data_IF_588948495853
#
_entry.id   IF_588948495853
#
_cell.length_a   1.000
_cell.length_b   1.000
_cell.length_c   1.000
_cell.angle_alpha   90.00
_cell.angle_beta   90.00
_cell.angle_gamma   90.00
#
_symmetry.space_group_name_H-M   'P 1'
#
loop_
_entity.id
_entity.type
_entity.pdbx_description
1 polymer ?
#
# COMPACT_ATOMS: atom_id res chain seq x y z
N UNK A 1 -19.46 0.25 1.40
CA UNK A 1 -17.99 0.41 0.65
C UNK A 1 -18.64 1.49 -0.67
N UNK A 2 -17.79 2.34 -1.05
CA UNK A 2 -17.81 3.48 -1.65
C UNK A 2 -18.29 3.29 -3.05
N UNK A 3 -17.55 2.63 -3.67
CA UNK A 3 -17.82 1.75 -5.02
C UNK A 3 -18.26 1.07 -5.69
N UNK A 4 -19.08 0.35 -4.60
CA UNK A 4 -20.26 -1.13 -5.00
C UNK A 4 -21.32 -0.47 -5.70
N UNK A 5 -21.91 0.67 -5.84
CA UNK A 5 -23.20 0.78 -6.18
C UNK A 5 -22.70 1.31 -8.12
N UNK A 6 -21.07 1.56 -8.25
CA UNK A 6 -20.83 1.67 -9.54
C UNK A 6 -20.12 0.53 -10.30
N UNK A 7 -20.09 -0.32 -9.51
CA UNK A 7 -19.56 -1.82 -10.28
C UNK A 7 -20.23 -1.97 -11.45
N UNK A 8 -19.88 -2.07 -12.68
CA UNK A 8 -20.34 -2.79 -13.93
C UNK A 8 -20.97 -4.25 -14.22
N UNK A 9 -19.89 -4.97 -13.39
CA UNK A 9 -20.20 -6.27 -13.60
C UNK A 9 -20.86 -7.21 -12.53
N UNK A 10 -20.03 -6.61 -11.06
CA UNK A 10 -21.27 -6.88 -10.03
C UNK A 10 -21.47 -5.74 -9.02
N UNK A 11 -22.59 -4.98 -9.88
CA UNK A 11 -23.33 -3.82 -9.04
C UNK A 11 -24.25 -3.97 -7.40
N UNK A 12 -23.81 -3.38 -6.64
CA UNK A 12 -24.43 -3.83 -5.23
C UNK A 12 -23.33 -5.04 -4.63
N UNK A 13 -22.44 -5.74 -5.02
CA UNK A 13 -21.14 -6.40 -4.51
C UNK A 13 -20.13 -5.90 -3.77
N UNK A 14 -19.47 -6.42 -2.64
CA UNK A 14 -18.82 -6.06 -2.20
C UNK A 14 -17.27 -6.30 -3.31
N UNK A 15 -16.76 -5.03 -3.55
CA UNK A 15 -15.78 -5.00 -4.59
C UNK A 15 -14.24 -5.03 -3.73
N UNK A 16 -13.52 -5.95 -4.32
CA UNK A 16 -12.44 -6.31 -3.45
C UNK A 16 -11.83 -4.80 -3.04
N UNK A 17 -10.94 -4.80 -2.52
CA UNK A 17 -10.04 -3.67 -1.75
C UNK A 17 -8.84 -2.82 -3.01
N UNK A 18 -8.12 -3.94 -3.65
CA UNK A 18 -7.00 -4.11 -4.76
C UNK A 18 -7.91 -2.99 -6.11
N UNK A 19 -8.84 -3.75 -6.00
CA UNK A 19 -10.05 -3.03 -7.45
C UNK A 19 -10.43 -1.67 -7.23
N UNK A 20 -10.72 -1.39 -5.99
CA UNK A 20 -10.85 -0.01 -5.39
C UNK A 20 -9.94 0.62 -5.61
N UNK A 21 -8.47 0.14 -5.43
CA UNK A 21 -7.46 0.95 -4.67
C UNK A 21 -6.82 1.18 -6.59
N UNK A 22 -7.41 0.66 -7.44
CA UNK A 22 -7.30 0.75 -9.14
C UNK A 22 -8.26 1.93 -9.41
N UNK A 23 -9.13 1.95 -8.74
CA UNK A 23 -9.91 3.60 -9.47
C UNK A 23 -9.40 4.65 -8.56
N UNK A 24 -8.76 4.27 -7.20
CA UNK A 24 -7.92 5.80 -6.61
C UNK A 24 -6.75 6.24 -7.52
N UNK A 25 -6.23 5.16 -7.88
CA UNK A 25 -4.86 4.81 -8.91
C UNK A 25 -5.44 6.12 -10.28
N UNK A 26 -6.44 5.89 -10.77
CA UNK A 26 -7.29 6.61 -11.96
C UNK A 26 -7.81 7.81 -11.54
N UNK A 27 -8.30 8.33 -10.28
CA UNK A 27 -8.44 9.33 -9.67
C UNK A 27 -6.97 10.12 -9.20
N UNK A 28 -5.96 9.85 -8.36
CA UNK A 28 -5.10 10.05 -8.34
C UNK A 28 -4.13 10.82 -9.55
N UNK A 29 -4.33 9.82 -11.06
CA UNK A 29 -3.67 10.62 -12.49
C UNK A 29 -4.58 11.45 -12.82
N UNK A 30 -5.78 11.60 -12.77
CA UNK A 30 -6.75 12.64 -12.86
C UNK A 30 -6.67 13.57 -12.32
N UNK A 31 -6.25 13.86 -11.17
CA UNK A 31 -6.38 14.96 -9.98
C UNK A 31 -4.79 15.79 -10.60
N UNK A 32 -3.64 14.96 -10.99
CA UNK A 32 -2.54 15.26 -11.20
C UNK A 32 -1.96 15.98 -12.64
N UNK A 33 -3.17 15.22 -13.58
CA UNK A 33 -3.49 15.97 -14.78
C UNK A 33 -4.29 16.96 -15.08
N UNK A 34 -5.12 17.85 -14.15
CA UNK A 34 -5.89 18.63 -13.79
C UNK A 34 -4.76 20.00 -13.41
N UNK A 35 -4.33 19.36 -12.45
CA UNK A 35 -3.96 20.23 -11.86
C UNK A 35 -2.46 21.01 -12.53
N UNK A 36 -1.82 19.84 -13.69
CA UNK A 36 -0.51 20.19 -14.01
C UNK A 36 -0.94 21.16 -15.57
N UNK A 37 -2.18 21.32 -15.76
CA UNK A 37 -2.73 21.57 -17.75
C UNK A 37 -3.61 22.84 -16.71
N UNK A 38 -3.96 22.86 -15.48
CA UNK A 38 -4.90 24.17 -14.73
C UNK A 38 -5.89 24.87 -15.72
N UNK A 39 -6.95 23.51 -16.31
CA UNK A 39 -7.29 23.66 -17.36
C UNK A 39 -9.13 23.51 -16.77
N UNK A 40 -9.59 22.49 -15.54
CA UNK A 40 -10.49 22.46 -14.85
C UNK A 40 -10.22 22.25 -13.56
N UNK A 41 -10.89 23.23 -12.58
CA UNK A 41 -11.01 22.88 -11.31
C UNK A 41 -12.01 22.46 -10.56
N UNK A 42 -13.07 22.49 -11.30
CA UNK A 42 -14.39 21.69 -10.96
C UNK A 42 -13.96 20.07 -11.15
N UNK A 43 -13.38 19.66 -11.86
CA UNK A 43 -12.94 18.31 -11.84
C UNK A 43 -11.96 17.69 -10.95
N UNK A 44 -11.31 18.20 -10.82
CA UNK A 44 -9.92 18.58 -9.67
C UNK A 44 -10.39 18.45 -8.53
N UNK A 45 -11.40 19.07 -7.77
CA UNK A 45 -12.20 19.15 -7.02
C UNK A 45 -12.94 17.96 -6.59
N UNK A 46 -13.51 17.48 -7.89
CA UNK A 46 -15.01 16.29 -7.51
C UNK A 46 -13.99 14.88 -7.30
N UNK A 47 -12.75 15.01 -7.86
CA UNK A 47 -11.82 13.62 -8.35
C UNK A 47 -10.74 13.44 -6.63
N UNK A 48 -10.54 14.91 -5.96
CA UNK A 48 -10.06 14.70 -4.92
C UNK A 48 -10.63 14.89 -4.00
N UNK A 49 -12.02 15.36 -4.05
CA UNK A 49 -13.23 14.69 -3.06
C UNK A 49 -13.54 13.04 -2.86
N UNK A 50 -13.55 12.36 -3.85
CA UNK A 50 -13.63 10.94 -4.00
C UNK A 50 -12.41 10.13 -3.35
N UNK A 51 -11.40 10.67 -3.44
CA UNK A 51 -10.17 9.89 -2.84
C UNK A 51 -10.04 10.50 -1.74
N UNK A 52 -10.35 11.46 -0.85
CA UNK A 52 -10.49 11.61 0.48
C UNK A 52 -11.73 10.86 1.08
N UNK A 53 -12.51 10.74 0.22
CA UNK A 53 -13.61 9.88 1.34
C UNK A 53 -13.33 8.41 1.48
N UNK A 54 -12.71 7.87 -0.26
CA UNK A 54 -12.47 6.36 -0.25
C UNK A 54 -11.09 6.49 0.72
N UNK A 55 -10.22 7.36 1.03
CA UNK A 55 -9.15 6.85 1.86
C UNK A 55 -9.67 7.01 3.68
N UNK A 56 -10.26 7.81 3.82
CA UNK A 56 -10.94 8.36 5.07
C UNK A 56 -11.69 7.06 5.18
N UNK A 57 -12.48 6.60 4.76
CA UNK A 57 -13.35 5.03 5.15
C UNK A 57 -12.51 3.80 5.09
N UNK A 58 -11.09 3.74 4.65
CA UNK A 58 -10.36 2.45 4.42
C UNK A 58 -9.84 3.00 6.25
N UNK A 59 -9.56 4.11 6.18
CA UNK A 59 -8.49 4.09 7.73
C UNK A 59 -9.23 4.30 9.25
N UNK A 60 -11.06 4.54 8.71
CA UNK A 60 -12.07 4.52 9.76
C UNK A 60 -12.41 3.28 10.35
N UNK A 61 -12.01 1.83 9.94
CA UNK A 61 -12.43 1.03 10.08
C UNK A 61 -13.55 0.37 9.04
N UNK A 62 -13.82 1.58 8.38
CA UNK A 62 -14.70 0.09 6.65
C UNK A 62 -13.58 -0.96 6.18
N UNK A 63 -12.54 0.04 5.52
CA UNK A 63 -11.67 -1.03 4.79
C UNK A 63 -10.38 -1.72 5.29
N UNK A 64 -10.27 -1.57 6.55
CA UNK A 64 -9.26 -2.16 7.16
C UNK A 64 -9.67 -2.10 8.86
N UNK A 65 -8.79 -3.12 9.51
CA UNK A 65 -8.96 -2.78 10.81
C UNK A 65 -7.35 -2.71 11.58
N UNK A 66 -7.52 -2.25 12.60
CA UNK A 66 -6.00 -2.13 13.59
C UNK A 66 -6.30 -3.06 14.21
N UNK A 67 -4.99 -4.17 14.53
CA UNK A 67 -4.76 -4.91 15.60
C UNK A 67 -3.69 -4.56 16.27
N UNK A 68 -3.11 -5.41 17.12
CA UNK A 68 -1.89 -5.42 17.94
C UNK A 68 -0.54 -6.64 17.09
N UNK A 69 0.33 -6.45 16.48
CA UNK A 69 1.26 -7.38 16.63
C UNK A 69 1.79 -8.17 17.87
N UNK A 70 2.62 -8.87 17.71
CA UNK A 70 2.90 -9.54 19.14
C UNK A 70 4.28 -9.13 20.26
N UNK A 71 4.16 -7.49 19.64
CA UNK A 71 5.36 -6.42 20.34
C UNK A 71 3.80 -5.40 20.86
N UNK A 72 2.63 -5.68 20.57
CA UNK A 72 1.37 -4.47 20.54
C UNK A 72 1.25 -3.20 20.14
N UNK A 73 2.15 -2.76 19.15
CA UNK A 73 2.47 -2.16 18.05
C UNK A 73 1.27 -2.85 17.02
N UNK A 74 0.41 -1.14 16.88
CA UNK A 74 -0.79 -1.40 15.64
C UNK A 74 0.03 -1.81 14.49
N UNK A 75 -1.26 -2.33 13.85
CA UNK A 75 -1.23 -3.27 12.89
C UNK A 75 -1.99 -3.04 11.51
N UNK A 76 -1.93 -2.75 10.46
CA UNK A 76 -3.23 -2.91 9.78
C UNK A 76 -3.77 -4.66 9.00
N UNK A 77 -4.88 -4.69 9.58
CA UNK A 77 -5.04 -6.37 8.48
C UNK A 77 -6.53 -6.00 7.67
N UNK A 78 -6.85 -6.01 6.27
CA UNK A 78 -7.45 -5.79 5.57
C UNK A 78 -8.37 -7.22 4.77
N UNK A 79 -9.22 -7.28 4.50
CA UNK A 79 -9.91 -8.31 3.78
C UNK A 79 -9.93 -7.92 2.35
N UNK A 80 -9.55 -9.17 1.39
CA UNK A 80 -9.59 -9.23 -0.04
C UNK A 80 -10.56 -8.49 -0.22
N UNK A 81 -12.01 -8.69 0.08
CA UNK A 81 -13.08 -8.95 -0.20
C UNK A 81 -13.81 -7.88 1.18
N UNK A 82 -14.43 -6.65 1.01
CA UNK A 82 -14.76 -5.86 2.40
C UNK A 82 -15.93 -6.76 2.77
N UNK A 83 -15.61 -7.54 4.68
CA UNK A 83 -17.02 -7.94 4.94
C UNK A 83 -16.32 -9.61 5.16
N UNK A 84 -15.26 -10.36 3.97
CA UNK A 84 -14.79 -11.73 4.33
C UNK A 84 -13.70 -11.81 5.00
N UNK A 85 -13.78 -12.85 5.78
CA UNK A 85 -12.75 -13.11 6.75
C UNK A 85 -11.13 -13.41 5.96
N UNK A 86 -11.17 -13.47 4.60
CA UNK A 86 -9.75 -13.52 4.06
C UNK A 86 -8.93 -12.62 3.55
N UNK A 87 -7.68 -12.58 4.48
CA UNK A 87 -6.78 -11.51 4.67
C UNK A 87 -6.44 -11.42 2.84
N UNK A 88 -5.92 -10.07 2.69
CA UNK A 88 -5.89 -9.74 1.19
C UNK A 88 -4.47 -10.48 1.23
N UNK A 89 -4.08 -10.93 -0.07
CA UNK A 89 -2.87 -11.42 -0.97
C UNK A 89 -1.76 -10.03 -0.23
N UNK A 90 -0.55 -11.42 -0.43
CA UNK A 90 0.89 -9.77 -0.70
C UNK A 90 0.91 -9.40 -2.03
N UNK A 91 0.37 -9.87 -2.92
CA UNK A 91 0.88 -9.58 -4.79
C UNK A 91 -0.53 -7.68 -4.40
N UNK A 92 -1.49 -7.99 -3.81
CA UNK A 92 -2.35 -7.42 -4.18
C UNK A 92 -2.46 -6.33 -2.97
N UNK A 93 -1.98 -6.38 -1.86
CA UNK A 93 -1.63 -5.54 -1.02
C UNK A 93 0.11 -4.85 -0.84
N UNK A 94 0.86 -5.43 -1.65
CA UNK A 94 1.93 -3.89 -2.34
C UNK A 94 1.31 -3.41 -3.44
N UNK A 95 0.29 -3.31 -4.08
CA UNK A 95 -0.45 -2.97 -5.05
C UNK A 95 -0.61 -1.70 -4.20
N UNK A 96 -1.84 -2.11 -3.00
CA UNK A 96 -2.51 -1.11 -2.10
C UNK A 96 -1.44 -0.53 -1.47
N UNK A 97 -0.50 -0.77 -0.75
CA UNK A 97 0.45 0.42 -0.30
C UNK A 97 1.18 1.02 -1.01
N UNK A 98 1.87 0.77 -1.93
CA UNK A 98 2.19 1.41 -3.33
C UNK A 98 1.17 3.25 -3.49
N UNK A 99 -0.13 2.35 -3.81
CA UNK A 99 -1.14 3.32 -3.57
C UNK A 99 -1.51 4.71 -2.69
N UNK A 100 -1.36 4.29 -1.50
CA UNK A 100 -1.14 4.74 -0.19
C UNK A 100 0.13 5.67 0.32
N UNK A 101 1.06 5.19 -0.32
CA UNK A 101 2.18 5.63 -0.48
C UNK A 101 2.18 7.22 -1.66
N UNK A 102 1.94 6.68 -2.75
CA UNK A 102 2.04 7.43 -3.16
C UNK A 102 0.87 8.80 -3.23
N UNK A 103 -0.20 8.66 -2.41
CA UNK A 103 -1.53 9.43 -2.02
C UNK A 103 -0.72 10.39 -0.51
N UNK A 104 0.08 9.65 0.02
CA UNK A 104 0.83 10.31 1.01
C UNK A 104 1.84 11.32 0.55
N UNK A 105 2.87 10.85 -0.39
CA UNK A 105 3.65 11.48 -1.01
C UNK A 105 3.10 13.02 -1.72
N UNK A 106 2.17 13.08 -2.26
CA UNK A 106 1.32 14.08 -2.99
C UNK A 106 0.99 15.06 -1.55
N UNK A 107 0.52 14.89 -0.44
CA UNK A 107 -0.12 15.75 0.59
C UNK A 107 -1.16 15.83 0.65
N UNK A 108 -2.09 15.87 -0.54
CA UNK A 108 -3.11 16.16 -0.80
C UNK A 108 -4.54 15.40 -0.09
N UNK A 109 -4.27 13.74 0.52
CA UNK A 109 -5.24 13.65 1.22
C UNK A 109 -5.40 13.11 2.51
N UNK A 110 -4.38 13.88 3.46
CA UNK A 110 -4.13 14.17 4.95
C UNK A 110 -4.17 12.64 5.58
N UNK A 111 -3.36 11.76 4.47
CA UNK A 111 -2.56 10.91 5.06
C UNK A 111 -1.27 10.73 5.87
N UNK A 112 -1.24 10.56 6.92
CA UNK A 112 -0.38 10.53 7.97
C UNK A 112 0.42 9.80 8.17
N UNK A 113 1.91 10.10 8.58
CA UNK A 113 3.56 9.15 9.11
C UNK A 113 2.63 8.57 9.88
N UNK A 114 1.87 8.40 10.99
CA UNK A 114 1.00 7.66 11.91
C UNK A 114 0.73 6.56 11.25
N UNK A 115 -0.36 6.20 10.52
CA UNK A 115 -0.94 5.58 9.48
C UNK A 115 -0.09 4.99 7.99
N UNK A 116 1.20 5.76 7.44
CA UNK A 116 1.90 5.09 6.70
C UNK A 116 2.71 3.94 7.70
N UNK A 117 3.03 4.31 9.02
CA UNK A 117 4.00 3.58 9.91
C UNK A 117 3.10 2.27 10.39
N UNK A 118 1.61 2.43 10.53
CA UNK A 118 0.63 1.22 10.88
C UNK A 118 0.69 -0.03 9.63
N UNK A 119 1.34 0.68 8.60
CA UNK A 119 1.59 -0.28 7.26
C UNK A 119 2.51 -0.83 7.45
N UNK A 120 3.76 -0.30 7.91
CA UNK A 120 5.05 -0.63 7.55
C UNK A 120 5.44 -1.50 9.05
N UNK A 121 4.58 -1.54 10.21
CA UNK A 121 4.68 -2.39 11.35
C UNK A 121 4.41 -4.04 10.27
N UNK A 122 2.80 -3.67 9.89
CA UNK A 122 2.08 -4.86 9.60
C UNK A 122 3.24 -5.86 8.52
N UNK A 123 4.25 -5.17 7.44
CA UNK A 123 4.54 -5.41 6.74
C UNK A 123 5.86 -6.26 7.62
N UNK A 124 6.59 -5.41 8.30
CA UNK A 124 7.95 -5.79 9.11
C UNK A 124 7.33 -6.88 10.16
N UNK A 125 6.54 -6.47 11.09
CA UNK A 125 6.48 -7.16 12.18
C UNK A 125 5.41 -8.06 11.84
N UNK A 126 4.39 -8.52 10.99
CA UNK A 126 3.74 -9.34 10.64
C UNK A 126 3.79 -9.94 9.90
N UNK A 127 4.10 -9.93 8.32
CA UNK A 127 4.47 -10.38 6.86
C UNK A 127 5.83 -11.14 7.05
N UNK A 128 6.67 -10.32 7.65
CA UNK A 128 8.54 -10.71 7.45
C UNK A 128 8.26 -11.79 8.18
N UNK A 129 8.55 -13.43 7.76
CA UNK A 129 8.47 -14.64 8.85
C UNK A 129 9.91 -14.97 9.33
N UNK A 130 10.50 -14.19 8.66
CA UNK A 130 12.20 -14.53 9.01
C UNK A 130 13.15 -13.96 7.53
N UNK A 131 14.44 -14.01 7.43
CA UNK A 131 15.35 -14.28 6.24
C UNK A 131 15.07 -14.42 4.82
N UNK A 132 14.44 -13.53 3.98
CA UNK A 132 14.14 -14.15 2.64
C UNK A 132 12.47 -15.21 2.52
N UNK A 133 11.69 -14.87 3.52
CA UNK A 133 10.85 -15.49 4.41
C UNK A 133 9.61 -14.17 4.21
N UNK A 134 8.53 -14.20 3.57
CA UNK A 134 7.53 -13.47 3.71
C UNK A 134 6.09 -14.22 3.29
N UNK A 135 5.39 -13.65 4.21
CA UNK A 135 4.02 -14.30 4.55
C UNK A 135 3.10 -13.94 2.57
N UNK A 136 2.68 -15.07 2.56
CA UNK A 136 1.23 -14.99 1.17
C UNK A 136 0.42 -13.28 1.57
N UNK A 137 0.11 -13.77 3.01
CA UNK A 137 -0.93 -12.30 3.48
C UNK A 137 -1.08 -11.00 4.28
N UNK A 138 -1.59 -10.44 4.27
CA UNK A 138 -1.39 -8.99 5.22
C UNK A 138 -1.55 -9.30 6.81
N UNK A 139 -2.14 -10.89 7.16
CA UNK A 139 -2.24 -10.67 8.40
C UNK A 139 -1.26 -12.16 8.91
N UNK A 140 -0.44 -12.41 8.21
CA UNK A 140 0.55 -13.01 8.29
C UNK A 140 0.65 -14.80 7.56
N UNK A 141 -0.71 -15.20 7.86
CA UNK A 141 -1.01 -16.17 6.99
C UNK A 141 -0.27 -16.93 5.31
N UNK A 142 -0.28 -18.20 5.19
CA UNK A 142 -0.11 -18.04 3.55
C UNK A 142 -1.34 -19.28 3.13
N UNK A 143 -1.35 -19.28 1.70
CA UNK A 143 -1.99 -20.39 1.44
C UNK A 143 -1.38 -20.30 -0.09
N UNK A 144 -2.21 -20.44 -1.05
CA UNK A 144 -1.43 -20.93 -2.42
C UNK A 144 -1.71 -19.64 -3.64
N UNK A 145 -1.15 -20.03 -4.64
CA UNK A 145 -1.35 -19.20 -5.87
C UNK A 145 -0.53 -17.78 -4.96
N UNK A 146 -1.93 -16.81 -5.43
CA UNK A 146 -1.11 -15.21 -5.70
C UNK A 146 -1.40 -15.26 -3.65
N UNK A 147 -1.59 -15.77 -3.06
CA UNK A 147 -1.49 -16.00 -1.32
C UNK A 147 0.19 -17.02 -1.23
N UNK A 148 0.70 -17.58 -1.66
CA UNK A 148 1.85 -18.38 -1.54
C UNK A 148 2.78 -17.83 -0.72
N UNK A 149 3.54 -18.18 0.15
CA UNK A 149 4.38 -17.32 1.16
C UNK A 149 5.62 -16.91 -0.45
N UNK A 150 6.45 -15.98 -0.18
CA UNK A 150 7.61 -15.57 -1.13
C UNK A 150 9.14 -15.75 -0.57
N UNK A 151 9.51 -15.66 -0.94
CA UNK A 151 11.31 -15.46 -1.10
C UNK A 151 12.01 -13.55 -1.17
N UNK A 152 11.38 -13.15 -1.65
CA UNK A 152 11.29 -11.63 -1.67
C UNK A 152 10.56 -10.62 -1.45
N UNK A 153 10.29 -9.88 -1.39
CA UNK A 153 9.66 -8.12 -1.07
C UNK A 153 8.98 -8.21 -2.21
N UNK A 154 8.00 -7.95 -2.06
CA UNK A 154 7.01 -7.31 -3.21
C UNK A 154 6.94 -5.73 -3.24
N UNK A 155 7.79 -5.40 -4.27
CA UNK A 155 8.50 -3.81 -4.46
C UNK A 155 7.25 -2.89 -4.49
N UNK A 156 6.35 -3.13 -3.86
CA UNK A 156 5.17 -1.72 -3.20
C UNK A 156 5.32 -1.48 -2.08
N UNK A 157 6.02 -2.79 -1.20
CA UNK A 157 5.96 -2.50 0.42
C UNK A 157 7.41 -1.79 0.51
N UNK A 158 8.24 -1.57 -0.28
CA UNK A 158 9.43 -0.43 -0.64
C UNK A 158 9.46 0.36 0.06
N UNK A 159 8.31 1.50 -0.17
CA UNK A 159 8.30 2.38 0.60
C UNK A 159 7.94 2.57 1.58
N UNK A 160 7.34 1.33 2.46
CA UNK A 160 7.11 1.37 3.57
C UNK A 160 8.85 1.52 4.94
N UNK A 161 9.59 1.20 4.18
CA UNK A 161 10.86 1.16 4.47
C UNK A 161 11.58 3.12 5.18
N UNK A 162 10.73 3.67 4.26
CA UNK A 162 10.92 5.46 4.91
C UNK A 162 9.78 5.27 6.39
N UNK A 163 9.29 4.33 6.88
CA UNK A 163 8.55 4.60 8.36
C UNK A 163 9.22 3.27 8.67
N UNK A 164 9.74 2.86 8.80
CA UNK A 164 10.85 1.66 9.68
C UNK A 164 11.89 1.77 8.75
N UNK A 165 12.83 2.62 9.29
CA UNK A 165 14.08 2.87 8.79
C UNK A 165 15.04 1.30 9.41
N UNK A 166 14.68 0.89 10.16
CA UNK A 166 15.33 -0.45 11.09
C UNK A 166 15.40 -1.21 9.99
N UNK A 167 14.53 -1.58 9.13
CA UNK A 167 14.14 -2.38 8.10
C UNK A 167 14.63 -2.34 6.92
N UNK A 168 14.83 -0.81 6.58
CA UNK A 168 15.30 -1.00 5.68
C UNK A 168 16.57 -1.76 4.84
N UNK A 169 17.27 -2.00 5.41
CA UNK A 169 18.79 -2.92 4.54
C UNK A 169 18.03 -4.65 4.65
N UNK A 170 16.92 -4.67 5.38
CA UNK A 170 16.62 -6.38 5.47
C UNK A 170 15.31 -6.16 3.51
N UNK A 171 14.60 -5.27 3.74
CA UNK A 171 13.59 -4.94 3.23
C UNK A 171 14.37 -4.40 1.55
N UNK A 172 15.56 -4.15 1.17
CA UNK A 172 16.23 -3.83 0.51
C UNK A 172 17.05 -5.24 -0.14
N UNK A 173 17.50 -5.98 0.84
CA UNK A 173 18.48 -7.21 0.38
C UNK A 173 17.16 -8.21 -0.30
N UNK A 174 15.77 -8.18 0.50
CA UNK A 174 14.69 -8.89 0.34
C UNK A 174 13.70 -8.87 -1.02
N UNK A 175 13.96 -7.14 -1.62
CA UNK A 175 13.75 -7.11 -2.87
C UNK A 175 14.98 -7.68 -3.92
N UNK A 176 15.98 -8.29 -3.62
CA UNK A 176 17.00 -8.94 -4.28
C UNK A 176 17.94 -7.26 -5.17
N UNK A 177 17.98 -6.34 -3.97
CA UNK A 177 18.96 -5.83 -4.56
C UNK A 177 20.16 -5.30 -3.73
N UNK A 178 21.36 -5.55 -4.88
CA UNK A 178 22.38 -5.60 -4.02
C UNK A 178 23.39 -4.59 -4.31
N UNK A 179 24.13 -3.93 -2.89
CA UNK A 179 24.53 -2.82 -3.38
C UNK A 179 26.41 -2.68 -4.36
N UNK A 180 26.10 -1.69 -5.45
CA UNK A 180 26.57 -1.83 -6.31
C UNK A 180 26.94 -3.04 -7.52
N UNK A 181 25.73 -3.62 -7.08
CA UNK A 181 25.37 -4.76 -7.81
C UNK A 181 24.27 -3.71 -9.31
N UNK A 182 24.00 -4.54 -10.44
CA UNK A 182 23.19 -4.69 -11.20
C UNK A 182 21.48 -5.46 -11.03
N UNK A 183 20.48 -4.34 -11.70
CA UNK A 183 19.06 -4.82 -11.59
C UNK A 183 18.04 -4.42 -12.83
N UNK A 184 17.76 -5.41 -13.44
CA UNK A 184 16.75 -5.32 -14.38
C UNK A 184 15.16 -4.87 -13.70
N UNK A 185 14.93 -4.99 -12.29
CA UNK A 185 13.82 -4.57 -11.69
C UNK A 185 13.80 -3.29 -11.99
N UNK A 186 13.66 -2.36 -12.67
CA UNK A 186 13.21 -0.85 -13.05
C UNK A 186 12.24 -0.35 -11.52
N UNK A 187 11.05 -0.86 -11.61
CA UNK A 187 10.50 -0.71 -10.26
C UNK A 187 10.83 -0.98 -8.91
N UNK A 188 11.19 -2.00 -8.23
CA UNK A 188 11.63 -2.04 -7.02
C UNK A 188 13.40 -1.55 -7.18
N UNK A 189 13.84 -0.97 -7.83
CA UNK A 189 15.30 0.03 -8.04
C UNK A 189 14.88 1.44 -8.02
N UNK A 190 13.55 1.79 -8.80
CA UNK A 190 13.56 3.52 -8.77
C UNK A 190 12.96 3.87 -7.03
N UNK A 191 12.33 2.91 -6.74
CA UNK A 191 10.88 2.86 -5.38
C UNK A 191 12.44 2.35 -4.47
N UNK A 192 13.37 2.05 -4.21
CA UNK A 192 14.48 2.11 -3.20
C UNK A 192 15.47 3.29 -3.39
N UNK A 193 15.80 3.61 -4.74
CA UNK A 193 16.35 5.13 -4.56
C UNK A 193 15.24 6.16 -4.09
N UNK A 194 14.03 6.34 -3.78
CA UNK A 194 13.19 7.18 -3.80
C UNK A 194 13.44 7.13 -1.81
N UNK A 195 13.51 5.91 -1.77
CA UNK A 195 13.53 5.48 -0.22
C UNK A 195 14.59 5.84 0.35
N UNK A 196 15.80 5.96 -0.07
CA UNK A 196 16.97 6.10 0.21
C UNK A 196 16.98 7.18 0.26
N UNK A 197 16.55 8.73 -0.41
CA UNK A 197 16.46 10.01 -0.58
C UNK A 197 15.59 10.27 0.62
N UNK A 198 14.60 10.20 0.85
CA UNK A 198 13.44 10.20 2.23
C UNK A 198 14.46 10.10 3.18
N UNK A 199 15.12 8.89 3.25
CA UNK A 199 16.35 8.51 4.78
C UNK A 199 17.18 9.44 4.91
N UNK A 200 17.75 9.81 4.11
CA UNK A 200 18.82 10.91 3.75
C UNK A 200 18.62 12.33 4.21
N UNK A 201 16.99 12.71 4.27
CA UNK A 201 17.01 14.09 4.91
C UNK A 201 16.21 14.17 5.79
N UNK A 202 15.56 12.85 6.73
CA UNK A 202 15.43 12.72 8.29
C UNK A 202 16.83 12.49 9.16
N UNK A 203 18.52 11.70 8.45
CA UNK A 203 19.09 11.88 9.11
C UNK A 203 20.23 13.73 9.11
#
# INVERSE_FOLDING_TARGET
MYFAKGDPDMGGQPLPWNQQMMFNYAFQNLCDAHRILGDNPTLLDKYKGIMVASLAWFFSGGGSVTKKDSKGNDVYDWSYVVGDNTAEDSNHGALDVAGFARAYISGDYSITEDQMKTFGNMFVDVMTLGPKSYAGRVDGTSGTGYSAATTYVQSGYLFLAEFRSDAYEGMVAGANLVQGGTTTSTDAFSRFLWVKNQLAKKS
#
